data_IF_309048884252
#
_entry.id   IF_309048884252
#
_cell.length_a   1.000
_cell.length_b   1.000
_cell.length_c   1.000
_cell.angle_alpha   90.00
_cell.angle_beta   90.00
_cell.angle_gamma   90.00
#
_symmetry.space_group_name_H-M   'P 1'
#
loop_
_entity.id
_entity.type
_entity.pdbx_description
1 polymer ?
#
# COMPACT_ATOMS: atom_id res chain seq x y z
N UNK A 1 5.30 29.06 -16.17
CA UNK A 1 6.02 29.52 -14.44
C UNK A 1 7.79 28.87 -14.83
N UNK A 2 8.58 29.20 -14.65
CA UNK A 2 9.97 29.16 -14.99
C UNK A 2 10.45 29.99 -13.80
N UNK A 3 11.33 28.39 -13.27
CA UNK A 3 11.90 29.07 -12.27
C UNK A 3 13.45 29.61 -12.61
N UNK A 4 14.20 30.37 -11.31
CA UNK A 4 14.88 31.21 -11.63
C UNK A 4 16.31 29.89 -11.34
N UNK A 5 17.35 30.44 -11.76
CA UNK A 5 18.53 29.42 -11.33
C UNK A 5 18.50 29.37 -9.88
N UNK A 6 18.62 29.97 -9.16
CA UNK A 6 18.60 30.14 -7.72
C UNK A 6 17.35 29.20 -6.98
N UNK A 7 16.16 29.72 -7.49
CA UNK A 7 15.22 28.44 -6.78
C UNK A 7 15.67 27.43 -7.17
N UNK A 8 16.21 26.85 -8.66
CA UNK A 8 16.57 25.59 -9.46
C UNK A 8 17.15 24.99 -8.59
N UNK A 9 18.44 25.36 -8.34
CA UNK A 9 19.17 24.92 -6.80
C UNK A 9 19.01 24.51 -5.92
N UNK A 10 17.96 25.65 -5.03
CA UNK A 10 17.52 25.56 -4.09
C UNK A 10 16.61 24.49 -3.74
N UNK A 11 15.49 23.95 -4.52
CA UNK A 11 14.53 23.06 -4.81
C UNK A 11 15.66 21.83 -5.05
N UNK A 12 16.56 21.42 -6.00
CA UNK A 12 17.57 20.62 -5.99
C UNK A 12 18.14 19.89 -4.59
N UNK A 13 18.52 21.01 -3.81
CA UNK A 13 19.43 20.62 -2.79
C UNK A 13 17.94 20.13 -1.57
N UNK A 14 17.26 20.64 -1.74
CA UNK A 14 16.37 20.23 -0.82
C UNK A 14 15.60 18.28 -1.10
N UNK A 15 15.65 18.45 -2.67
CA UNK A 15 15.51 17.15 -2.98
C UNK A 15 16.66 15.88 -2.58
N UNK A 16 17.93 16.39 -2.95
CA UNK A 16 18.89 15.98 -2.53
C UNK A 16 18.91 15.10 -1.13
N UNK A 17 18.92 16.40 -0.06
CA UNK A 17 19.31 16.47 1.79
C UNK A 17 17.84 15.44 1.93
N UNK A 18 16.67 15.69 1.26
CA UNK A 18 15.62 14.41 1.93
C UNK A 18 16.25 13.13 1.12
N UNK A 19 16.92 12.66 0.08
CA UNK A 19 17.37 11.59 0.04
C UNK A 19 18.56 10.81 0.72
N UNK A 20 19.43 12.22 0.43
CA UNK A 20 20.61 11.56 1.25
C UNK A 20 20.39 11.16 2.78
N UNK A 21 19.68 11.78 3.33
CA UNK A 21 18.86 10.80 4.57
C UNK A 21 19.03 8.75 5.08
N UNK A 22 18.50 8.82 3.64
CA UNK A 22 18.60 7.30 3.04
C UNK A 22 19.45 6.67 3.03
N UNK A 23 20.02 5.75 3.91
CA UNK A 23 21.25 5.34 3.14
C UNK A 23 21.17 4.05 2.23
N UNK A 24 20.21 3.47 2.38
CA UNK A 24 19.58 2.28 1.49
C UNK A 24 18.49 3.03 1.03
N UNK A 25 17.93 2.34 0.15
CA UNK A 25 16.42 2.40 -0.91
C UNK A 25 15.46 1.46 0.18
N UNK A 26 15.73 0.69 0.55
CA UNK A 26 14.99 -0.15 1.28
C UNK A 26 13.95 0.24 2.60
N UNK A 27 14.78 1.80 3.28
CA UNK A 27 14.80 2.03 4.37
C UNK A 27 13.52 3.30 3.98
N UNK A 28 13.91 3.94 2.38
CA UNK A 28 13.01 4.71 1.88
C UNK A 28 11.66 3.96 1.81
N UNK A 29 11.53 2.32 1.36
CA UNK A 29 9.86 2.10 1.04
C UNK A 29 9.96 1.44 2.09
N UNK A 30 10.23 1.09 3.48
CA UNK A 30 9.19 0.96 4.68
C UNK A 30 9.39 2.30 5.70
N UNK A 31 9.56 3.73 5.18
CA UNK A 31 8.98 4.35 5.93
C UNK A 31 8.31 5.00 5.09
N UNK A 32 7.70 5.22 3.73
CA UNK A 32 7.11 5.09 2.52
C UNK A 32 5.66 4.36 2.95
N UNK A 33 6.00 3.33 3.40
CA UNK A 33 5.06 2.06 3.81
C UNK A 33 4.37 2.09 5.24
N UNK A 34 5.40 2.70 6.26
CA UNK A 34 4.76 2.94 7.45
C UNK A 34 3.54 4.25 7.25
N UNK A 35 4.34 5.50 6.46
CA UNK A 35 3.51 6.30 6.46
C UNK A 35 1.60 6.16 5.73
N UNK A 36 1.99 5.01 4.98
CA UNK A 36 0.61 4.81 3.96
C UNK A 36 0.12 4.13 5.09
N UNK A 37 0.13 3.30 5.73
CA UNK A 37 -0.52 3.07 6.66
C UNK A 37 -1.09 3.75 8.02
N UNK A 38 -0.08 4.55 8.39
CA UNK A 38 -0.60 5.35 9.28
C UNK A 38 -1.55 6.45 8.92
N UNK A 39 -1.52 6.84 7.72
CA UNK A 39 -2.79 7.67 7.27
C UNK A 39 -4.55 6.46 6.93
N UNK A 40 -4.20 5.69 7.45
CA UNK A 40 -5.56 4.87 7.21
C UNK A 40 -6.75 5.28 8.52
N UNK A 41 -7.25 5.55 8.12
CA UNK A 41 -8.90 5.47 9.01
C UNK A 41 -8.67 4.24 10.13
N UNK A 42 -9.35 5.16 11.40
CA UNK A 42 -9.31 3.48 12.40
C UNK A 42 -10.46 3.32 11.85
N UNK A 43 -10.60 1.75 11.78
CA UNK A 43 -11.88 1.18 11.98
C UNK A 43 -12.88 0.57 13.31
N UNK A 44 -13.87 0.63 13.03
CA UNK A 44 -14.67 -0.06 14.38
C UNK A 44 -13.95 -1.39 14.62
N UNK A 45 -14.03 -1.29 15.97
CA UNK A 45 -13.56 -2.88 17.06
C UNK A 45 -14.46 -3.87 16.02
N UNK A 46 -13.26 -4.91 15.02
CA UNK A 46 -14.07 -6.35 14.92
C UNK A 46 -14.91 -5.56 13.33
N UNK A 47 -14.75 -4.77 12.95
CA UNK A 47 -15.33 -4.44 11.14
C UNK A 47 -13.70 -4.04 10.53
N UNK A 48 -12.51 -4.92 11.04
CA UNK A 48 -11.41 -4.18 10.22
C UNK A 48 -10.79 -5.24 8.72
N UNK A 49 -10.12 -4.49 8.28
CA UNK A 49 -9.72 -5.41 7.22
C UNK A 49 -8.72 -6.88 7.58
N UNK A 50 -8.37 -6.96 8.59
CA UNK A 50 -7.97 -8.05 9.67
C UNK A 50 -8.73 -8.92 9.35
N UNK A 51 -10.52 -8.99 9.40
CA UNK A 51 -11.30 -9.98 9.78
C UNK A 51 -11.61 -11.17 8.19
N UNK A 52 -11.14 -10.08 7.54
CA UNK A 52 -11.34 -10.64 5.62
C UNK A 52 -10.17 -11.45 5.21
N UNK A 53 -8.93 -11.07 5.93
CA UNK A 53 -7.85 -11.87 5.67
C UNK A 53 -8.00 -13.15 6.12
N UNK A 54 -7.25 -14.11 5.57
CA UNK A 54 -6.94 -15.78 5.92
C UNK A 54 -5.86 -15.14 7.45
N UNK A 55 -6.63 -15.92 8.45
CA UNK A 55 -5.76 -15.73 9.73
C UNK A 55 -5.44 -17.30 10.25
N UNK A 56 -6.12 -18.17 10.46
CA UNK A 56 -5.58 -19.18 10.61
C UNK A 56 -4.89 -20.47 9.23
N UNK A 57 -3.89 -20.45 9.77
CA UNK A 57 -2.83 -21.18 8.53
C UNK A 57 -2.84 -22.55 8.84
N UNK A 58 -3.73 -22.85 9.62
CA UNK A 58 -3.40 -24.59 10.11
C UNK A 58 -4.73 -25.33 9.38
N UNK A 59 -5.64 -24.32 9.16
CA UNK A 59 -7.10 -24.95 8.20
C UNK A 59 -6.31 -25.42 6.95
N UNK A 60 -6.96 -26.71 6.80
CA UNK A 60 -7.02 -27.08 5.19
C UNK A 60 -7.87 -26.66 4.37
N UNK A 61 -7.13 -26.80 3.04
CA UNK A 61 -8.31 -25.69 2.11
C UNK A 61 -9.56 -26.22 1.86
N UNK A 62 -9.86 -27.43 1.52
CA UNK A 62 -10.67 -28.74 1.36
C UNK A 62 -11.55 -28.65 2.72
N UNK A 63 -11.15 -27.57 3.76
CA UNK A 63 -12.24 -27.58 4.93
C UNK A 63 -12.49 -25.75 4.87
N UNK A 64 -12.46 -25.63 4.39
CA UNK A 64 -12.46 -23.93 3.76
C UNK A 64 -13.20 -23.45 2.82
N UNK A 65 -14.26 -23.11 3.62
CA UNK A 65 -15.27 -22.30 2.92
C UNK A 65 -15.30 -21.09 2.55
N UNK A 66 -14.76 -20.61 1.22
CA UNK A 66 -14.34 -19.76 0.34
C UNK A 66 -15.26 -19.14 -0.87
N UNK A 67 -15.65 -18.12 -0.98
CA UNK A 67 -16.05 -16.93 -2.08
C UNK A 67 -14.88 -16.54 -3.10
N UNK A 68 -15.07 -16.46 -4.00
CA UNK A 68 -14.41 -15.97 -5.64
C UNK A 68 -15.03 -14.42 -5.74
N UNK A 69 -14.79 -13.65 -4.79
CA UNK A 69 -15.00 -12.56 -5.50
C UNK A 69 -14.27 -11.02 -6.01
N UNK A 70 -15.50 -10.30 -7.21
CA UNK A 70 -14.88 -9.32 -7.40
C UNK A 70 -14.87 -7.98 -6.52
N UNK A 71 -13.30 -7.46 -6.10
CA UNK A 71 -13.31 -6.60 -5.27
C UNK A 71 -13.37 -4.96 -5.72
N UNK A 72 -14.07 -4.27 -4.90
CA UNK A 72 -13.89 -2.44 -5.39
C UNK A 72 -12.64 -2.09 -5.45
N UNK A 73 -12.12 -1.44 -5.90
CA UNK A 73 -10.82 -0.91 -6.37
C UNK A 73 -10.20 -0.35 -4.99
N UNK A 74 -11.20 0.15 -3.88
CA UNK A 74 -10.45 1.13 -3.09
C UNK A 74 -9.90 -0.05 -1.73
N UNK A 75 -10.96 -1.03 -1.63
CA UNK A 75 -10.68 -2.48 -1.21
C UNK A 75 -9.74 -3.36 -0.99
N UNK A 76 -9.77 -3.70 -2.61
CA UNK A 76 -8.19 -4.06 -3.25
C UNK A 76 -7.20 -3.68 -2.69
N UNK A 77 -7.13 -2.21 -3.11
CA UNK A 77 -5.55 -1.46 -3.31
C UNK A 77 -5.41 -1.29 -0.88
N UNK A 78 -6.76 -1.32 -0.65
CA UNK A 78 -6.04 -1.36 0.91
C UNK A 78 -5.67 -2.85 1.26
N UNK A 79 -6.18 -4.07 0.96
CA UNK A 79 -5.44 -5.18 1.21
C UNK A 79 -4.15 -5.35 0.73
N UNK A 80 -3.91 -5.04 -0.48
CA UNK A 80 -2.67 -5.23 -1.65
C UNK A 80 -1.49 -4.37 -0.60
N UNK A 81 -2.50 -3.06 -0.27
CA UNK A 81 -1.01 -2.38 0.96
C UNK A 81 -1.00 -2.80 2.44
N UNK A 82 -1.67 -4.06 2.80
CA UNK A 82 -1.23 -4.36 3.95
C UNK A 82 -0.67 -5.83 3.51
N UNK A 83 -0.95 -6.10 2.64
CA UNK A 83 0.05 -7.53 2.42
C UNK A 83 1.51 -7.27 1.29
N UNK A 84 1.54 -6.39 0.80
CA UNK A 84 2.70 -6.52 -0.62
C UNK A 84 3.62 -5.39 0.50
N UNK A 85 4.72 -6.11 0.35
CA UNK A 85 6.21 -5.31 0.88
C UNK A 85 6.46 -4.16 -0.06
N UNK A 86 6.02 -4.09 -1.40
CA UNK A 86 6.33 -3.09 -2.27
C UNK A 86 4.94 -1.51 -1.69
N UNK A 87 5.52 -0.78 -2.07
CA UNK A 87 4.80 0.57 -2.52
C UNK A 87 3.55 0.37 -3.57
N UNK A 88 2.24 -0.28 -3.31
CA UNK A 88 1.21 -0.23 -4.76
C UNK A 88 0.85 0.99 -5.28
N UNK A 89 1.01 1.01 -6.26
CA UNK A 89 0.48 2.49 -6.95
C UNK A 89 -0.92 2.00 -7.52
N UNK A 90 -1.54 2.85 -7.00
CA UNK A 90 -2.89 3.24 -7.06
C UNK A 90 -2.98 3.66 -8.21
N UNK A 91 -4.21 3.72 -9.30
CA UNK A 91 -4.47 3.95 -10.51
C UNK A 91 -3.70 3.45 -11.42
N UNK A 92 -3.49 2.32 -11.86
CA UNK A 92 -3.05 1.57 -13.08
C UNK A 92 -3.59 2.15 -14.50
N UNK A 93 -3.91 2.62 -15.21
CA UNK A 93 -4.32 3.27 -16.41
C UNK A 93 -4.39 1.71 -17.11
N UNK A 94 -5.70 1.65 -17.78
CA UNK A 94 -6.03 0.31 -18.10
C UNK A 94 -7.70 -0.80 -17.64
N UNK A 95 -7.81 -1.20 -18.23
CA UNK A 95 -8.54 -2.50 -17.91
C UNK A 95 -8.33 -3.32 -16.66
N UNK A 96 -8.48 -3.07 -15.71
CA UNK A 96 -7.99 -4.43 -14.10
C UNK A 96 -8.77 -4.93 -14.06
N UNK A 97 -8.42 -6.11 -13.63
CA UNK A 97 -9.80 -7.48 -12.99
C UNK A 97 -9.26 -7.57 -12.07
N UNK A 98 -9.92 -7.45 -10.91
CA UNK A 98 -9.48 -7.42 -9.43
C UNK A 98 -9.80 -8.45 -8.54
N UNK A 99 -9.41 -10.25 -8.45
CA UNK A 99 -10.30 -11.17 -8.06
C UNK A 99 -9.70 -10.95 -6.85
N UNK A 100 -10.51 -11.31 -5.14
CA UNK A 100 -9.87 -12.18 -4.22
C UNK A 100 -11.06 -12.82 -4.28
N UNK A 101 -9.97 -13.99 -2.43
CA UNK A 101 -10.41 -15.42 -2.39
C UNK A 101 -10.77 -14.39 -0.72
N UNK A 102 -12.00 -15.16 -0.34
CA UNK A 102 -12.56 -14.28 1.32
C UNK A 102 -12.73 -15.61 1.43
N UNK A 103 -12.72 -16.16 3.21
CA UNK A 103 -13.48 -17.28 3.95
C UNK A 103 -15.15 -16.45 4.30
#
# INVERSE_FOLDING_TARGET
>A
MNLNKEQAVYCANVFSDYFDKFGRIDEYMREQKLASMAERSPVLFGMGPEEDLFSDFTMSPADMEFELIELPQDRWDTYLNMISSHSNMTSIPGRCLRLAILE
#
